data_IF_468174076111
#
_entry.id   IF_468174076111
#
_cell.length_a   1.000
_cell.length_b   1.000
_cell.length_c   1.000
_cell.angle_alpha   90.00
_cell.angle_beta   90.00
_cell.angle_gamma   90.00
#
_symmetry.space_group_name_H-M   'P 1'
#
loop_
_entity.id
_entity.type
_entity.pdbx_description
1 polymer ?
#
# COMPACT_ATOMS: atom_id res chain seq x y z
N UNK A 1 14.31 18.71 -10.47
CA UNK A 1 13.66 17.57 -11.24
C UNK A 1 12.72 16.94 -10.46
N UNK A 2 11.35 16.06 -10.58
CA UNK A 2 10.49 15.57 -9.14
C UNK A 2 11.01 14.06 -9.39
N UNK A 3 10.76 13.69 -8.13
CA UNK A 3 10.87 12.22 -8.25
C UNK A 3 10.55 11.02 -8.89
N UNK A 4 9.34 11.45 -9.54
CA UNK A 4 8.79 10.64 -10.22
C UNK A 4 9.63 10.69 -11.74
N UNK A 5 10.29 11.32 -11.78
CA UNK A 5 11.43 11.50 -13.30
C UNK A 5 12.35 10.93 -12.70
N UNK A 6 12.76 10.43 -11.98
CA UNK A 6 14.12 9.94 -11.44
C UNK A 6 13.94 8.60 -10.97
N UNK A 7 12.56 8.14 -11.17
CA UNK A 7 12.04 6.44 -10.48
C UNK A 7 11.72 6.02 -11.50
N UNK A 8 12.52 4.26 -11.53
CA UNK A 8 11.43 3.56 -12.91
C UNK A 8 11.19 2.42 -12.02
N UNK A 9 9.43 1.92 -12.55
CA UNK A 9 9.46 0.79 -11.81
C UNK A 9 9.22 -0.26 -12.61
N UNK A 10 10.00 -1.01 -12.67
CA UNK A 10 9.66 -2.63 -13.47
C UNK A 10 8.75 -3.29 -12.92
N UNK A 11 7.85 -3.39 -13.34
CA UNK A 11 6.53 -3.86 -12.94
C UNK A 11 6.47 -5.58 -12.94
N UNK A 12 7.43 -5.95 -13.97
CA UNK A 12 7.55 -7.63 -13.87
C UNK A 12 8.17 -7.78 -12.86
N UNK A 13 9.06 -7.32 -12.89
CA UNK A 13 10.13 -7.91 -12.09
C UNK A 13 9.89 -7.27 -10.24
N UNK A 14 9.35 -6.28 -10.29
CA UNK A 14 8.90 -5.82 -8.72
C UNK A 14 9.99 -4.73 -8.32
N UNK A 15 10.88 -4.04 -9.16
CA UNK A 15 12.31 -3.42 -9.16
C UNK A 15 11.84 -2.00 -9.01
N UNK A 16 12.72 -1.13 -8.16
CA UNK A 16 12.89 0.26 -8.44
C UNK A 16 13.86 0.73 -8.74
N UNK A 17 14.48 1.32 -9.75
CA UNK A 17 15.16 1.90 -10.15
C UNK A 17 15.34 3.24 -9.96
N UNK A 18 16.00 4.13 -9.02
CA UNK A 18 16.78 5.30 -8.56
C UNK A 18 17.61 5.89 -9.51
N UNK A 19 17.36 6.80 -10.54
CA UNK A 19 18.25 7.58 -11.73
C UNK A 19 18.90 6.63 -12.59
N UNK A 20 17.97 5.22 -12.41
CA UNK A 20 18.19 3.94 -13.71
C UNK A 20 19.37 3.15 -13.09
N UNK A 21 19.96 3.65 -12.52
CA UNK A 21 21.25 2.73 -11.85
C UNK A 21 20.93 1.72 -10.52
N UNK A 22 20.28 2.32 -9.51
CA UNK A 22 20.51 2.19 -7.71
C UNK A 22 19.14 1.41 -7.70
N UNK A 23 19.40 0.46 -7.50
CA UNK A 23 17.94 -0.48 -6.84
C UNK A 23 17.95 0.26 -5.20
N UNK A 24 16.97 -0.19 -4.92
CA UNK A 24 16.52 0.09 -4.12
C UNK A 24 15.44 -0.85 -3.21
N UNK A 25 15.33 -1.28 -2.27
CA UNK A 25 14.52 -2.19 -1.60
C UNK A 25 13.23 -1.67 -1.44
N UNK A 26 11.94 -2.22 -1.63
CA UNK A 26 10.50 -2.03 -1.51
C UNK A 26 10.35 -2.11 -0.05
N UNK A 27 9.31 -0.88 0.11
CA UNK A 27 8.87 -0.93 1.78
C UNK A 27 8.17 -2.72 1.95
N UNK A 28 7.78 -3.39 0.74
CA UNK A 28 7.15 -4.78 0.91
C UNK A 28 8.00 -5.45 0.88
N UNK A 29 9.33 -5.72 0.04
CA UNK A 29 10.40 -6.50 0.70
C UNK A 29 10.71 -6.43 1.96
N UNK A 30 11.12 -5.32 2.53
CA UNK A 30 11.78 -5.18 3.94
C UNK A 30 10.88 -5.89 5.24
N UNK A 31 9.22 -5.38 4.45
CA UNK A 31 8.39 -5.97 5.14
C UNK A 31 8.27 -7.51 5.64
N UNK A 32 8.75 -8.42 4.15
CA UNK A 32 8.46 -9.67 4.07
C UNK A 32 9.43 -10.24 5.16
N UNK A 33 10.15 -9.40 5.03
CA UNK A 33 12.23 -10.01 6.15
C UNK A 33 11.29 -9.66 7.48
N UNK A 34 10.56 -8.46 8.01
CA UNK A 34 10.19 -8.55 9.19
C UNK A 34 8.93 -9.39 9.84
N UNK A 35 7.95 -10.05 8.68
CA UNK A 35 6.75 -10.84 8.98
C UNK A 35 6.96 -12.11 8.12
N UNK A 36 8.02 -12.36 7.72
CA UNK A 36 8.28 -13.45 6.94
C UNK A 36 7.47 -14.97 7.16
N UNK A 37 6.94 -15.06 7.73
CA UNK A 37 5.86 -16.42 8.42
C UNK A 37 4.54 -15.97 7.84
N UNK A 38 4.26 -14.28 7.78
CA UNK A 38 2.86 -14.62 7.26
C UNK A 38 2.08 -15.43 6.63
N UNK A 39 2.71 -15.95 5.82
CA UNK A 39 2.33 -16.47 4.70
C UNK A 39 2.74 -17.86 4.62
N UNK A 40 3.42 -18.18 5.59
CA UNK A 40 4.07 -19.61 5.17
C UNK A 40 3.57 -20.86 4.88
N UNK A 41 2.20 -20.99 5.18
CA UNK A 41 1.27 -22.25 5.20
C UNK A 41 0.18 -21.74 4.07
N UNK A 42 0.67 -20.75 3.35
CA UNK A 42 -0.74 -20.75 2.69
C UNK A 42 -0.28 -20.73 0.85
N UNK A 43 -0.61 -21.79 0.12
CA UNK A 43 -0.74 -22.10 -0.94
C UNK A 43 -0.32 -21.20 -2.54
N UNK A 44 0.89 -21.64 -3.04
CA UNK A 44 1.33 -20.04 -3.89
C UNK A 44 0.18 -19.69 -4.74
N UNK A 45 -0.69 -20.77 -5.12
CA UNK A 45 -1.77 -20.48 -6.28
C UNK A 45 -3.33 -19.44 -5.24
N UNK A 46 -3.28 -20.15 -3.99
CA UNK A 46 -4.11 -19.41 -3.53
C UNK A 46 -3.23 -17.63 -3.20
N UNK A 47 -2.58 -17.86 -3.27
CA UNK A 47 -1.63 -16.38 -2.59
C UNK A 47 -1.78 -15.34 -4.39
N UNK A 48 -1.65 -16.11 -5.63
CA UNK A 48 -1.53 -15.70 -6.93
C UNK A 48 -2.93 -15.06 -6.75
N UNK A 49 -3.77 -15.96 -6.75
CA UNK A 49 -5.43 -15.69 -6.95
C UNK A 49 -5.76 -14.46 -6.17
N UNK A 50 -5.64 -14.39 -4.80
CA UNK A 50 -5.54 -13.16 -3.78
C UNK A 50 -5.39 -11.75 -4.86
N UNK A 51 -3.60 -12.19 -4.83
CA UNK A 51 -2.56 -10.80 -5.66
C UNK A 51 -3.83 -10.09 -7.07
N UNK A 52 -3.72 -11.25 -7.55
CA UNK A 52 -4.55 -11.24 -8.92
C UNK A 52 -5.81 -10.48 -8.97
N UNK A 53 -7.04 -10.69 -7.95
CA UNK A 53 -7.91 -10.32 -7.53
C UNK A 53 -7.86 -8.66 -6.56
N UNK A 54 -6.42 -8.53 -6.04
CA UNK A 54 -6.61 -6.79 -5.40
C UNK A 54 -6.05 -6.38 -6.14
N UNK A 55 -5.15 -6.59 -7.47
CA UNK A 55 -4.55 -5.56 -8.09
C UNK A 55 -5.73 -5.28 -9.19
N UNK A 56 -6.98 -5.91 -9.74
CA UNK A 56 -8.05 -5.54 -10.17
C UNK A 56 -8.81 -4.70 -9.61
N UNK A 57 -8.77 -4.52 -8.29
CA UNK A 57 -9.63 -3.83 -6.95
C UNK A 57 -9.29 -3.11 -6.71
N UNK A 58 -7.69 -2.54 -6.84
CA UNK A 58 -7.30 -1.07 -6.88
C UNK A 58 -7.53 -0.86 -7.85
N UNK A 59 -6.82 -1.23 -8.94
CA UNK A 59 -7.18 -0.29 -10.20
C UNK A 59 -8.83 -0.20 -10.37
N UNK A 60 -9.30 -0.50 -9.82
CA UNK A 60 -11.38 -0.05 -10.26
C UNK A 60 -11.73 1.12 -9.49
N UNK A 61 -10.68 0.92 -8.10
CA UNK A 61 -11.14 1.88 -6.87
C UNK A 61 -10.16 2.76 -7.24
N UNK A 62 -9.17 2.96 -8.09
CA UNK A 62 -8.55 4.04 -8.40
C UNK A 62 -9.31 4.50 -9.40
N UNK A 63 -9.75 4.38 -10.57
CA UNK A 63 -10.50 4.66 -11.71
C UNK A 63 -11.87 5.73 -10.96
N UNK A 64 -12.14 4.69 -9.92
CA UNK A 64 -14.07 5.48 -9.11
C UNK A 64 -12.88 7.00 -8.30
N UNK A 65 -11.82 6.48 -7.76
CA UNK A 65 -11.58 8.20 -7.05
C UNK A 65 -11.14 9.16 -7.94
N UNK A 66 -10.55 8.44 -9.48
CA UNK A 66 -10.10 9.56 -10.35
C UNK A 66 -11.48 10.24 -10.91
N UNK A 67 -12.42 9.90 -11.05
CA UNK A 67 -13.93 10.11 -11.31
C UNK A 67 -13.86 10.04 -13.01
N UNK A 68 -13.17 8.18 -13.35
CA UNK A 68 -13.66 8.05 -14.20
C UNK A 68 -14.82 7.03 -13.99
N UNK A 69 -15.41 7.02 -15.81
CA UNK A 69 -17.10 6.27 -15.63
C UNK A 69 -17.13 5.00 -16.27
N UNK A 70 -16.89 4.05 -14.63
CA UNK A 70 -16.83 3.16 -14.79
C UNK A 70 -18.06 2.26 -14.65
N UNK A 71 -18.85 1.45 -15.33
CA UNK A 71 -19.84 0.56 -15.17
C UNK A 71 -19.97 -0.58 -14.26
N UNK A 72 -19.83 0.06 -13.27
CA UNK A 72 -19.93 -1.31 -11.75
C UNK A 72 -20.69 -2.29 -12.06
N UNK A 73 -21.93 -2.50 -12.86
CA UNK A 73 -23.15 -3.39 -12.27
C UNK A 73 -22.53 -4.42 -13.48
N UNK A 74 -21.89 -4.27 -14.63
CA UNK A 74 -21.05 -4.86 -15.62
C UNK A 74 -19.91 -5.72 -15.15
N UNK A 75 -19.32 -5.13 -14.07
CA UNK A 75 -18.12 -6.12 -13.07
C UNK A 75 -18.64 -7.56 -13.05
N UNK A 76 -17.51 -8.05 -12.93
CA UNK A 76 -17.54 -9.57 -12.23
C UNK A 76 -18.24 -9.08 -10.68
N UNK A 77 -18.72 -10.46 -10.21
CA UNK A 77 -19.62 -10.13 -8.82
C UNK A 77 -18.94 -9.44 -7.67
N UNK A 78 -17.57 -9.87 -7.52
CA UNK A 78 -16.86 -10.00 -6.17
C UNK A 78 -16.32 -8.22 -6.29
N UNK A 79 -15.91 -7.98 -7.89
CA UNK A 79 -15.35 -6.59 -8.06
C UNK A 79 -16.11 -5.47 -8.22
N UNK A 80 -17.73 -5.64 -8.50
CA UNK A 80 -18.67 -4.77 -8.01
C UNK A 80 -19.12 -4.84 -6.83
N UNK A 81 -18.92 -5.70 -5.98
CA UNK A 81 -19.50 -6.09 -4.54
C UNK A 81 -18.03 -4.27 -3.59
N UNK A 82 -17.17 -5.07 -4.40
CA UNK A 82 -15.55 -4.17 -3.89
C UNK A 82 -15.71 -2.68 -3.72
N UNK A 83 -15.90 -2.39 -5.51
CA UNK A 83 -16.40 -1.50 -6.12
C UNK A 83 -17.48 -0.57 -5.07
N UNK A 84 -18.66 -0.72 -5.30
CA UNK A 84 -19.90 -0.75 -4.46
C UNK A 84 -20.01 -0.50 -2.91
N UNK A 85 -18.89 -1.85 -2.06
CA UNK A 85 -18.20 -0.86 -0.62
C UNK A 85 -17.56 -0.07 -0.69
N UNK A 86 -16.45 0.50 -1.77
CA UNK A 86 -15.48 1.42 -1.98
C UNK A 86 -16.31 2.60 -1.62
N UNK A 87 -17.11 2.96 -2.53
CA UNK A 87 -18.44 4.06 -2.55
C UNK A 87 -18.92 4.30 -1.45
N UNK A 88 -19.31 3.26 -0.53
CA UNK A 88 -20.08 3.37 0.78
C UNK A 88 -19.35 3.61 1.49
N UNK A 89 -17.78 3.80 1.64
CA UNK A 89 -17.26 3.93 2.54
C UNK A 89 -16.72 5.37 2.51
N UNK A 90 -16.52 6.02 1.28
CA UNK A 90 -16.13 7.29 0.77
C UNK A 90 -17.49 8.17 1.50
N UNK A 91 -18.31 8.00 1.18
CA UNK A 91 -19.67 8.77 1.87
C UNK A 91 -19.45 8.05 2.59
N UNK A 92 -19.57 7.31 3.73
CA UNK A 92 -20.01 7.13 5.04
C UNK A 92 -18.31 7.96 5.94
N UNK A 93 -17.56 8.27 5.40
CA UNK A 93 -16.38 8.92 6.38
C UNK A 93 -16.15 10.12 5.48
N UNK A 94 -17.10 10.54 4.79
CA UNK A 94 -16.88 11.69 3.93
C UNK A 94 -14.82 11.78 3.53
N UNK A 95 -14.54 10.85 2.53
CA UNK A 95 -13.31 10.73 2.32
C UNK A 95 -13.46 11.22 0.63
N UNK A 96 -12.16 12.54 0.83
CA UNK A 96 -12.08 13.26 -0.57
C UNK A 96 -10.66 12.86 -0.95
N UNK A 97 -11.11 12.54 -2.38
CA UNK A 97 -9.62 11.57 -2.73
C UNK A 97 -8.62 13.49 -3.10
N UNK A 98 -7.72 12.77 -3.19
CA UNK A 98 -6.28 13.78 -3.71
C UNK A 98 -5.41 13.29 -4.30
N UNK A 99 -4.87 12.13 -4.22
CA UNK A 99 -3.46 11.68 -5.32
C UNK A 99 -3.54 9.85 -4.58
N UNK A 100 -3.19 9.01 -5.94
CA UNK A 100 -3.25 7.38 -5.78
C UNK A 100 -1.97 7.22 -6.64
N UNK A 101 -1.79 6.07 -5.97
CA UNK A 101 0.22 5.71 -6.28
C UNK A 101 1.12 6.31 -6.50
N UNK A 102 1.13 6.55 -5.62
CA UNK A 102 2.23 7.64 -5.27
C UNK A 102 3.51 7.26 -4.93
N UNK A 103 4.80 7.30 -6.13
CA UNK A 103 5.97 6.66 -5.69
C UNK A 103 6.24 7.62 -4.29
N UNK A 104 6.84 6.93 -3.35
CA UNK A 104 7.61 8.03 -2.35
C UNK A 104 8.68 7.14 -1.65
N UNK A 105 9.85 7.59 -1.51
CA UNK A 105 11.08 7.34 -1.26
C UNK A 105 11.90 7.79 0.19
N UNK A 106 12.32 6.88 0.85
CA UNK A 106 13.14 7.52 2.05
C UNK A 106 14.33 7.58 1.77
N UNK A 107 15.04 8.68 1.39
CA UNK A 107 16.70 8.60 0.99
C UNK A 107 17.63 8.97 2.06
N UNK A 108 16.62 8.52 3.46
CA UNK A 108 18.03 8.69 4.43
C UNK A 108 18.43 6.98 4.75
N UNK A 109 17.31 6.31 4.69
CA UNK A 109 17.26 5.13 4.72
C UNK A 109 17.17 3.79 4.09
N UNK A 110 17.06 4.40 2.77
CA UNK A 110 17.36 4.06 1.48
C UNK A 110 16.69 2.74 1.27
N UNK A 111 15.04 3.62 1.08
CA UNK A 111 13.91 2.60 0.41
C UNK A 111 12.93 3.15 -0.42
N UNK A 112 12.02 2.62 -1.21
CA UNK A 112 11.16 3.11 -2.15
C UNK A 112 10.04 2.33 -1.36
N UNK A 113 8.98 2.75 -2.27
CA UNK A 113 7.26 2.08 -2.78
C UNK A 113 6.44 3.14 -3.41
N UNK A 114 5.19 2.53 -3.44
CA UNK A 114 4.08 3.31 -3.81
C UNK A 114 3.17 3.01 -2.59
N UNK A 115 2.81 3.98 -2.56
CA UNK A 115 1.57 4.73 -1.56
C UNK A 115 -0.15 4.07 -2.29
N UNK A 116 -0.65 3.72 -2.06
CA UNK A 116 -2.31 3.78 -3.03
C UNK A 116 -2.76 4.85 -2.90
N UNK A 117 -2.91 5.39 -1.60
CA UNK A 117 -4.22 6.64 -1.56
C UNK A 117 -3.96 8.19 -0.62
N UNK A 118 -3.67 9.26 -0.83
CA UNK A 118 -3.72 10.28 -0.16
C UNK A 118 -5.28 10.55 -0.33
N UNK A 119 -6.02 11.13 0.57
CA UNK A 119 -7.17 11.70 0.73
C UNK A 119 -7.35 12.67 2.19
N UNK A 120 -8.47 13.51 2.38
CA UNK A 120 -8.93 13.54 3.32
C UNK A 120 -10.49 12.92 4.04
N UNK A 121 -9.94 12.28 4.92
CA UNK A 121 -11.05 11.32 5.84
C UNK A 121 -11.71 12.19 6.92
N UNK A 122 -12.75 12.25 6.99
CA UNK A 122 -13.80 13.49 7.93
C UNK A 122 -12.85 14.65 8.14
N UNK A 123 -12.70 15.20 6.86
CA UNK A 123 -11.69 16.68 6.87
C UNK A 123 -10.16 16.66 7.71
N UNK A 124 -9.51 15.61 7.74
CA UNK A 124 -8.07 15.43 7.90
C UNK A 124 -7.54 14.55 7.22
N UNK A 125 -6.56 15.17 6.63
CA UNK A 125 -5.60 14.33 5.64
C UNK A 125 -4.77 13.13 6.01
N UNK A 126 -4.86 12.02 5.44
CA UNK A 126 -4.42 10.44 5.88
C UNK A 126 -4.17 10.03 4.95
N UNK A 127 -2.92 9.06 4.80
CA UNK A 127 -2.79 8.17 4.15
C UNK A 127 -4.25 6.68 4.40
N UNK A 128 -4.12 5.84 3.43
CA UNK A 128 -4.77 4.80 2.98
C UNK A 128 -4.36 3.79 2.30
N UNK A 129 -4.25 2.74 2.91
CA UNK A 129 -3.99 1.18 2.29
C UNK A 129 -5.15 0.82 1.77
N UNK A 130 -5.41 0.25 0.41
CA UNK A 130 -6.44 -0.62 0.56
C UNK A 130 -5.98 -2.31 0.31
N UNK A 131 -6.87 -2.96 0.77
CA UNK A 131 -6.62 -4.60 1.42
C UNK A 131 -7.86 -5.52 0.96
N UNK A 132 -7.86 -6.29 0.10
CA UNK A 132 -8.75 -7.02 -0.38
C UNK A 132 -8.31 -9.24 0.29
N UNK A 133 -7.66 -8.56 1.12
CA UNK A 133 -7.59 -10.05 1.92
C UNK A 133 -8.71 -10.39 2.53
N UNK A 134 -8.61 -12.30 2.48
CA UNK A 134 -9.42 -12.42 3.50
C UNK A 134 -9.27 -12.48 4.81
N UNK A 135 -7.83 -12.19 5.67
CA UNK A 135 -7.66 -11.96 6.87
C UNK A 135 -6.74 -10.12 6.45
N UNK A 136 -6.81 -9.84 7.79
CA UNK A 136 -5.78 -8.33 7.89
C UNK A 136 -5.33 -8.48 8.78
N UNK A 137 -3.91 -8.78 8.63
CA UNK A 137 -3.01 -8.08 9.55
C UNK A 137 -2.73 -7.03 10.24
N UNK A 138 -3.17 -6.30 11.04
CA UNK A 138 -3.56 -4.51 11.27
C UNK A 138 -1.71 -4.19 11.26
N UNK A 139 -0.86 -5.37 12.23
CA UNK A 139 0.16 -4.94 12.58
C UNK A 139 1.28 -4.41 11.18
N UNK A 140 1.06 -5.95 10.16
CA UNK A 140 1.92 -5.49 8.87
C UNK A 140 1.30 -4.40 8.04
N UNK A 141 -0.12 -4.01 7.77
CA UNK A 141 -0.75 -2.74 7.19
C UNK A 141 0.08 -1.49 8.32
N UNK A 142 -0.09 -1.22 9.36
CA UNK A 142 0.84 -0.55 10.23
C UNK A 142 1.80 0.08 10.24
N UNK A 143 2.68 -1.00 9.79
CA UNK A 143 4.24 -0.90 9.37
C UNK A 143 4.27 -0.24 8.06
N UNK A 144 3.69 -1.02 6.92
CA UNK A 144 3.80 -0.05 5.42
C UNK A 144 3.28 1.41 5.40
N UNK A 145 2.01 1.67 5.95
CA UNK A 145 1.95 2.64 6.18
C UNK A 145 2.87 4.00 6.80
N UNK A 146 3.09 3.62 8.17
CA UNK A 146 3.98 4.13 8.59
C UNK A 146 5.44 4.67 7.82
N UNK A 147 5.99 3.29 7.01
CA UNK A 147 7.35 3.56 6.41
C UNK A 147 7.09 4.32 4.98
N UNK A 148 5.65 4.24 4.27
CA UNK A 148 5.10 5.42 3.57
C UNK A 148 5.07 6.92 4.19
N UNK A 149 4.52 6.99 5.33
CA UNK A 149 4.37 8.07 5.97
C UNK A 149 6.13 8.91 5.77
N UNK A 150 6.35 8.33 6.35
CA UNK A 150 8.24 8.69 6.72
C UNK A 150 8.65 9.14 5.61
N UNK A 151 8.40 8.43 4.30
CA UNK A 151 8.78 8.33 2.91
C UNK A 151 8.46 9.65 2.26
N UNK A 152 7.09 9.83 2.30
CA UNK A 152 6.75 10.99 2.09
C UNK A 152 6.74 12.55 2.41
N UNK A 153 7.33 12.25 4.01
CA UNK A 153 7.78 13.40 5.01
C UNK A 153 6.48 14.52 4.61
N UNK A 154 5.23 14.29 4.50
CA UNK A 154 4.25 15.24 4.95
C UNK A 154 3.90 15.62 6.15
N UNK A 155 4.05 16.61 6.79
CA UNK A 155 3.99 16.68 8.39
C UNK A 155 2.01 16.88 8.42
N UNK A 156 1.23 17.28 7.77
CA UNK A 156 -0.05 17.65 7.53
C UNK A 156 -0.65 16.32 7.84
N UNK A 157 -0.61 15.07 7.33
CA UNK A 157 -0.76 14.20 7.61
C UNK A 157 -1.01 13.07 8.95
N UNK A 158 -2.19 12.92 9.44
CA UNK A 158 -2.42 12.73 11.18
C UNK A 158 -2.62 11.87 11.19
N UNK A 159 -3.01 10.66 10.10
CA UNK A 159 -4.45 9.51 10.43
C UNK A 159 -3.54 8.82 9.45
N UNK A 160 -3.86 7.43 9.33
CA UNK A 160 -3.46 6.30 8.69
C UNK A 160 -4.49 5.28 8.74
N UNK A 161 -5.29 4.64 7.87
CA UNK A 161 -6.65 3.63 7.63
C UNK A 161 -5.90 2.87 6.42
N UNK A 162 -6.63 1.61 6.61
CA UNK A 162 -6.46 0.29 5.81
C UNK A 162 -8.46 0.44 5.45
N UNK A 163 -8.40 0.46 4.20
CA UNK A 163 -9.39 0.40 3.89
C UNK A 163 -9.42 -1.21 2.93
N UNK A 164 -10.29 -1.72 3.98
CA UNK A 164 -10.64 -3.36 3.44
C UNK A 164 -11.23 -4.29 3.13
N UNK A 165 -11.49 -4.18 2.16
CA UNK A 165 -12.49 -4.34 0.75
C UNK A 165 -12.35 -6.13 0.66
N UNK A 166 -12.67 -6.75 1.89
CA UNK A 166 -12.63 -8.28 1.76
C UNK A 166 -14.12 -9.16 0.74
N UNK A 167 -14.01 -9.98 0.00
CA UNK A 167 -14.75 -10.32 -0.73
C UNK A 167 -16.08 -11.08 -0.26
N UNK A 168 -17.01 -10.57 -0.79
CA UNK A 168 -17.90 -10.75 -0.52
C UNK A 168 -18.81 -10.27 1.05
N UNK A 169 -17.95 -9.48 1.57
CA UNK A 169 -18.04 -8.92 3.08
C UNK A 169 -18.38 -7.27 3.11
N UNK A 170 -18.86 -6.95 4.39
CA UNK A 170 -19.09 -5.45 4.21
C UNK A 170 -17.31 -4.96 4.31
N UNK A 171 -17.35 -3.72 3.59
CA UNK A 171 -15.75 -3.34 3.60
C UNK A 171 -15.99 -2.35 5.03
N UNK A 172 -14.62 -1.98 5.47
CA UNK A 172 -14.69 -1.43 7.01
C UNK A 172 -13.72 -0.45 6.28
N UNK A 173 -13.11 0.53 7.12
CA UNK A 173 -12.18 1.21 7.38
C UNK A 173 -11.82 1.32 8.46
N UNK A 174 -10.65 0.84 8.96
CA UNK A 174 -10.15 0.31 9.80
C UNK A 174 -8.82 1.41 9.96
N UNK A 175 -8.52 2.12 11.44
CA UNK A 175 -7.86 3.81 11.57
C UNK A 175 -6.48 2.39 12.32
N UNK A 176 -4.87 3.27 11.88
CA UNK A 176 -4.15 2.38 12.22
C UNK A 176 -3.67 3.49 12.76
N UNK A 177 -2.60 2.77 13.66
CA UNK A 177 -1.97 2.81 14.41
C UNK A 177 -0.05 3.53 13.49
N UNK A 178 0.40 4.51 14.11
CA UNK A 178 1.92 4.61 13.49
C UNK A 178 2.80 4.63 14.37
N UNK A 179 4.21 3.56 13.70
CA UNK A 179 4.77 2.77 14.13
C UNK A 179 6.13 4.39 14.46
N UNK A 180 6.77 4.08 15.77
CA UNK A 180 8.40 5.13 15.47
C UNK A 180 8.81 5.07 14.87
N UNK A 181 9.89 6.13 14.47
CA UNK A 181 10.53 6.29 13.48
C UNK A 181 11.67 5.62 13.45
N UNK A 182 12.27 5.51 14.89
CA UNK A 182 13.19 4.78 15.85
C UNK A 182 13.13 2.94 15.17
N UNK A 183 12.14 2.84 14.95
CA UNK A 183 11.62 1.34 14.66
C UNK A 183 12.28 0.73 13.81
N UNK A 184 11.46 2.02 12.78
CA UNK A 184 11.71 1.93 11.30
C UNK A 184 12.70 1.70 10.96
N UNK A 185 13.81 2.87 11.33
CA UNK A 185 15.28 2.56 11.17
C UNK A 185 15.89 1.91 11.95
N UNK A 186 15.47 0.92 13.18
CA UNK A 186 16.02 -0.20 13.24
C UNK A 186 16.02 -1.18 12.31
N UNK A 187 14.51 -1.41 11.91
CA UNK A 187 14.57 -2.85 10.81
C UNK A 187 15.08 -2.65 9.64
N UNK A 188 14.97 -1.02 8.99
CA UNK A 188 15.57 -1.27 7.99
C UNK A 188 17.04 -1.31 8.04
N UNK A 189 18.07 -1.08 9.14
CA UNK A 189 19.57 -1.41 9.15
C UNK A 189 19.53 -2.90 9.82
N UNK A 190 18.68 -3.97 10.11
CA UNK A 190 18.41 -4.99 9.97
C UNK A 190 18.27 -5.79 8.98
N UNK A 191 17.77 -5.21 8.10
CA UNK A 191 17.28 -6.16 6.72
C UNK A 191 18.55 -5.75 5.68
N UNK A 192 19.01 -4.56 5.87
CA UNK A 192 20.95 -4.32 4.96
C UNK A 192 21.69 -4.91 5.29
N UNK A 193 21.53 -5.45 6.83
CA UNK A 193 23.01 -6.20 7.43
C UNK A 193 22.77 -7.88 7.04
N UNK A 194 21.11 -7.79 6.95
CA UNK A 194 21.26 -9.41 6.43
C UNK A 194 21.51 -9.39 5.20
N UNK A 195 21.22 -8.71 4.24
CA UNK A 195 21.23 -8.60 2.18
C UNK A 195 23.35 -8.52 2.34
N UNK A 196 24.00 -8.16 3.19
CA UNK A 196 25.00 -8.33 3.11
C UNK A 196 25.84 -9.61 3.73
N UNK A 197 25.38 -10.31 4.82
CA UNK A 197 25.57 -11.26 5.33
C UNK A 197 25.21 -12.77 3.84
N UNK A 198 24.43 -12.21 3.29
CA UNK A 198 23.45 -13.21 2.55
C UNK A 198 24.76 -13.38 1.41
N UNK A 199 25.36 -11.95 0.56
CA UNK A 199 26.14 -11.82 -0.49
C UNK A 199 27.76 -12.17 -0.02
N UNK A 200 28.13 -12.45 1.13
CA UNK A 200 29.51 -12.81 1.37
C UNK A 200 29.56 -14.26 1.56
#
# INVERSE_FOLDING_TARGET
>A
MRLEDRVTFMEKEHIYLLDGWCVLPSVTQILHFKFKDMYKDVPDEVLKKASNFGTKVHKLTEQIDNGEDINIDELPIYESFCCKQHLKLNLKHNIKHIESEKIVINEELGYIGTLDKIAYVNGLKSIIDKKCTSRFNKDYVSWQNSMYLYALGDNEIKKSYCEWLKKGDIGKLEELYIVDYKEIKKLVKEYYKCMEEENE
#
